data_IF_659866941484
#
_entry.id   IF_659866941484
#
_cell.length_a   1.000
_cell.length_b   1.000
_cell.length_c   1.000
_cell.angle_alpha   90.00
_cell.angle_beta   90.00
_cell.angle_gamma   90.00
#
_symmetry.space_group_name_H-M   'P 1'
#
loop_
_entity.id
_entity.type
_entity.pdbx_description
1 polymer ?
#
# COMPACT_ATOMS: atom_id res chain seq x y z
N UNK A 1 15.76 13.35 38.33
CA UNK A 1 14.84 14.00 37.63
C UNK A 1 15.41 14.37 36.23
N UNK A 2 14.85 13.86 34.71
CA UNK A 2 15.52 14.51 33.97
C UNK A 2 14.33 15.63 33.37
N UNK A 3 14.80 16.58 33.49
CA UNK A 3 13.86 17.86 32.59
C UNK A 3 13.31 17.82 31.04
N UNK A 4 12.57 18.72 30.91
CA UNK A 4 12.02 18.62 29.49
C UNK A 4 13.36 19.00 28.54
N UNK A 5 14.28 20.03 29.28
CA UNK A 5 15.18 20.74 27.93
C UNK A 5 16.72 19.51 27.85
N UNK A 6 16.45 18.66 28.45
CA UNK A 6 17.00 17.18 28.38
C UNK A 6 16.76 16.56 26.76
N UNK A 7 15.17 16.53 26.54
CA UNK A 7 14.80 15.98 25.09
C UNK A 7 15.28 16.69 24.10
N UNK A 8 15.04 18.02 23.75
CA UNK A 8 15.26 18.60 22.82
C UNK A 8 16.78 18.29 22.50
N UNK A 9 17.08 18.19 22.96
CA UNK A 9 18.61 17.63 21.54
C UNK A 9 18.53 16.48 21.31
N UNK A 10 18.30 15.22 21.27
CA UNK A 10 17.66 14.12 20.81
C UNK A 10 17.20 14.48 19.48
N UNK A 11 16.52 15.53 19.40
CA UNK A 11 15.54 15.76 17.98
C UNK A 11 16.48 16.54 17.11
N UNK A 12 17.61 16.77 17.28
CA UNK A 12 18.51 17.82 16.37
C UNK A 12 19.39 16.97 15.64
N UNK A 13 18.52 15.33 15.61
CA UNK A 13 19.64 14.51 14.06
C UNK A 13 18.72 14.95 12.63
N UNK A 14 19.73 15.75 11.88
CA UNK A 14 19.86 15.59 10.79
C UNK A 14 19.11 14.80 9.94
N UNK A 15 18.26 13.98 9.81
CA UNK A 15 18.04 12.62 9.07
C UNK A 15 18.49 12.76 8.06
N UNK A 16 19.22 12.45 6.89
CA UNK A 16 19.98 12.62 5.56
C UNK A 16 18.22 12.56 4.96
N UNK A 17 17.62 13.25 4.18
CA UNK A 17 16.57 13.01 3.10
C UNK A 17 16.31 12.24 2.13
N UNK A 18 17.33 11.40 2.02
CA UNK A 18 17.03 10.33 1.00
C UNK A 18 15.38 9.91 0.98
N UNK A 19 14.77 9.83 0.09
CA UNK A 19 13.79 9.17 -0.14
C UNK A 19 13.78 7.53 -0.09
N UNK A 20 13.14 7.04 0.22
CA UNK A 20 13.29 5.33 0.63
C UNK A 20 12.62 4.89 -0.28
N UNK A 21 13.37 3.41 -1.81
CA UNK A 21 12.05 3.16 -2.26
C UNK A 21 11.78 2.11 -1.83
N UNK A 22 10.04 1.92 -1.87
CA UNK A 22 9.32 1.22 -1.39
C UNK A 22 9.00 0.28 -3.09
N UNK A 23 8.66 -0.96 -2.46
CA UNK A 23 8.38 -1.82 -4.16
C UNK A 23 6.48 -2.14 -3.90
N UNK A 24 6.04 -1.84 -4.76
CA UNK A 24 4.50 -2.28 -5.00
C UNK A 24 4.57 -3.42 -6.10
N UNK A 25 3.82 -4.76 -5.20
CA UNK A 25 3.69 -5.68 -6.21
C UNK A 25 2.46 -6.46 -6.48
N UNK A 26 2.39 -6.79 -7.82
CA UNK A 26 0.61 -6.94 -8.27
C UNK A 26 0.56 -7.87 -9.54
N UNK A 27 0.19 -7.99 -10.05
CA UNK A 27 -0.31 -9.24 -10.80
C UNK A 27 -0.58 -7.93 -11.71
N UNK A 28 0.23 -8.21 -13.14
CA UNK A 28 0.60 -7.72 -14.71
C UNK A 28 -1.17 -6.91 -14.78
N UNK A 29 -2.04 -7.74 -15.25
CA UNK A 29 -3.63 -7.68 -15.42
C UNK A 29 -4.11 -6.09 -14.13
N UNK A 30 -3.51 -5.80 -13.18
CA UNK A 30 -3.67 -4.90 -11.91
C UNK A 30 -2.81 -3.37 -12.39
N UNK A 31 -2.06 -3.74 -13.12
CA UNK A 31 -1.13 -2.60 -13.64
C UNK A 31 -2.06 -1.93 -15.11
N UNK A 32 -2.48 -3.32 -16.01
CA UNK A 32 -2.64 -2.55 -17.29
C UNK A 32 -4.51 -1.73 -16.77
N UNK A 33 -5.04 -2.54 -15.86
CA UNK A 33 -6.18 -1.79 -15.40
C UNK A 33 -5.84 -0.15 -14.75
N UNK A 34 -5.15 -0.38 -14.09
CA UNK A 34 -4.61 0.77 -13.56
C UNK A 34 -4.42 1.89 -14.47
N UNK A 35 -3.37 2.13 -15.91
CA UNK A 35 -3.09 2.38 -16.51
C UNK A 35 -4.56 2.62 -17.70
N UNK A 36 -5.43 1.73 -17.69
CA UNK A 36 -6.92 2.32 -18.41
C UNK A 36 -7.39 3.39 -17.83
N UNK A 37 -7.59 3.16 -16.50
CA UNK A 37 -8.42 3.82 -15.45
C UNK A 37 -7.80 5.42 -15.44
N UNK A 38 -6.29 5.20 -15.49
CA UNK A 38 -5.52 6.88 -15.72
C UNK A 38 -6.01 7.81 -16.80
N UNK A 39 -6.30 6.81 -17.94
CA UNK A 39 -6.57 7.35 -19.41
C UNK A 39 -8.32 7.40 -19.15
N UNK A 40 -8.96 6.89 -18.30
CA UNK A 40 -10.62 7.30 -18.54
C UNK A 40 -10.41 8.36 -17.56
N UNK A 41 -9.35 9.09 -17.11
CA UNK A 41 -9.27 9.92 -15.77
C UNK A 41 -9.17 11.16 -17.22
N UNK A 42 -8.29 11.09 -17.61
CA UNK A 42 -7.28 12.16 -18.76
C UNK A 42 -8.97 11.99 -19.96
N UNK A 43 -9.25 11.16 -20.48
CA UNK A 43 -10.63 11.33 -21.26
C UNK A 43 -11.32 11.84 -20.72
N UNK A 44 -12.21 12.10 -19.45
CA UNK A 44 -13.11 12.23 -18.90
C UNK A 44 -13.21 13.93 -18.57
N UNK A 45 -11.60 14.68 -18.26
CA UNK A 45 -11.71 16.15 -17.99
C UNK A 45 -11.57 16.64 -19.26
N UNK A 46 -10.82 15.85 -19.92
CA UNK A 46 -10.19 16.55 -21.07
C UNK A 46 -8.80 17.19 -20.91
N UNK A 47 -8.57 16.83 -19.94
CA UNK A 47 -7.14 18.06 -19.42
C UNK A 47 -5.96 16.85 -19.50
N UNK A 48 -4.61 17.73 -20.42
CA UNK A 48 -3.43 16.77 -20.01
C UNK A 48 -3.26 17.03 -18.87
N UNK A 49 -3.48 15.39 -18.09
CA UNK A 49 -3.07 15.62 -16.47
C UNK A 49 -1.53 14.98 -16.58
N UNK A 50 -0.21 15.76 -16.81
CA UNK A 50 1.46 15.54 -17.02
C UNK A 50 1.29 14.75 -15.53
N UNK A 51 2.30 13.64 -14.81
CA UNK A 51 2.87 13.08 -14.23
C UNK A 51 1.63 12.32 -13.59
N UNK A 52 0.33 12.19 -13.76
CA UNK A 52 -0.46 11.48 -13.10
C UNK A 52 -0.43 10.05 -13.76
N UNK A 53 0.39 9.48 -13.04
CA UNK A 53 0.91 7.77 -13.33
C UNK A 53 0.49 6.81 -12.09
N UNK A 54 0.53 5.58 -12.25
CA UNK A 54 0.92 4.55 -11.16
C UNK A 54 1.12 4.99 -10.01
N UNK A 55 2.42 5.45 -10.00
CA UNK A 55 3.38 6.01 -9.13
C UNK A 55 2.45 6.88 -8.45
N UNK A 56 1.91 8.15 -8.64
CA UNK A 56 1.42 8.94 -8.05
C UNK A 56 -0.33 8.20 -7.55
N UNK A 57 -0.62 7.26 -8.25
CA UNK A 57 -2.24 7.07 -7.67
C UNK A 57 -1.84 5.69 -6.59
N UNK A 58 -0.83 5.10 -6.33
CA UNK A 58 -0.06 4.61 -5.37
C UNK A 58 -0.04 5.48 -4.06
N UNK A 59 0.68 6.66 -4.32
CA UNK A 59 1.49 7.43 -3.68
C UNK A 59 -0.28 8.32 -3.20
N UNK A 60 -0.86 8.18 -4.12
CA UNK A 60 -2.10 8.90 -3.38
C UNK A 60 -2.89 7.85 -2.28
N UNK A 61 -2.78 6.48 -2.42
CA UNK A 61 -3.57 5.47 -2.01
C UNK A 61 -3.05 5.87 -0.38
N UNK A 62 -1.26 5.48 -0.44
CA UNK A 62 -0.91 5.52 0.67
C UNK A 62 -1.15 7.14 1.41
N UNK A 63 -1.17 8.25 0.74
CA UNK A 63 -1.64 9.39 1.44
C UNK A 63 -3.10 9.68 2.13
N UNK A 64 -3.98 8.97 1.50
CA UNK A 64 -5.07 8.73 2.12
C UNK A 64 -5.03 8.00 3.24
N UNK A 65 -4.44 6.62 3.16
CA UNK A 65 -4.24 5.84 4.12
C UNK A 65 -3.77 6.69 5.48
N UNK A 66 -2.33 7.08 5.17
CA UNK A 66 -1.90 8.47 6.46
C UNK A 66 -2.96 8.95 6.83
N UNK A 67 -3.58 9.71 6.21
CA UNK A 67 -4.73 10.66 6.50
C UNK A 67 -5.40 9.81 7.37
N UNK A 68 -6.11 8.83 7.57
CA UNK A 68 -6.51 8.16 8.44
C UNK A 68 -6.21 8.16 9.74
N UNK A 69 -4.59 7.37 9.72
CA UNK A 69 -3.40 7.15 10.82
C UNK A 69 -3.36 8.28 11.31
N UNK A 70 -3.37 9.68 10.58
CA UNK A 70 -3.34 11.13 11.84
C UNK A 70 -4.46 11.57 12.09
N UNK A 71 -5.96 11.03 11.94
CA UNK A 71 -6.88 11.34 12.77
C UNK A 71 -7.60 10.48 13.72
N UNK A 72 -6.12 9.59 14.24
CA UNK A 72 -6.50 8.53 15.12
C UNK A 72 -7.36 7.49 14.81
N UNK A 73 -7.35 7.20 13.61
CA UNK A 73 -8.54 6.20 13.15
C UNK A 73 -7.66 4.71 13.63
N UNK A 74 -8.66 4.09 14.32
CA UNK A 74 -8.36 2.59 14.74
C UNK A 74 -8.32 1.71 13.65
N UNK A 75 -7.16 1.30 12.58
CA UNK A 75 -7.63 0.47 11.00
C UNK A 75 -6.72 -0.53 11.63
N UNK A 76 -6.25 -1.12 12.54
CA UNK A 76 -6.06 -2.60 12.80
C UNK A 76 -6.85 -3.68 12.29
N UNK A 77 -8.08 -3.75 12.34
CA UNK A 77 -8.94 -4.32 11.76
C UNK A 77 -9.04 -4.52 10.15
N UNK A 78 -9.29 -3.25 9.94
CA UNK A 78 -8.63 -3.07 8.10
C UNK A 78 -8.06 -3.48 7.57
N UNK A 79 -6.33 -3.76 8.38
CA UNK A 79 -5.81 -3.89 7.73
C UNK A 79 -5.43 -5.60 7.92
N UNK A 80 -6.08 -6.46 9.21
CA UNK A 80 -5.74 -8.00 9.02
C UNK A 80 -7.17 -8.32 7.83
N UNK A 81 -8.22 -7.31 7.68
CA UNK A 81 -9.33 -8.27 7.01
C UNK A 81 -8.35 -7.70 5.31
N UNK A 82 -7.92 -6.37 5.10
CA UNK A 82 -7.23 -6.32 3.77
C UNK A 82 -6.27 -7.60 3.74
N UNK A 83 -5.47 -7.89 4.03
CA UNK A 83 -4.43 -9.21 4.52
C UNK A 83 -4.86 -10.75 4.46
N UNK A 84 -5.57 -10.45 5.28
CA UNK A 84 -6.62 -11.89 4.65
C UNK A 84 -7.21 -12.28 3.44
N UNK A 85 -8.01 -11.36 2.74
CA UNK A 85 -8.71 -11.02 1.65
C UNK A 85 -7.32 -10.83 0.73
N UNK A 86 -6.08 -10.34 0.45
CA UNK A 86 -5.81 -10.05 -0.61
C UNK A 86 -4.58 -10.82 -0.75
N UNK A 87 -3.86 -11.10 0.58
CA UNK A 87 -2.61 -11.84 0.55
C UNK A 87 -1.87 -12.69 -0.23
N UNK A 88 -3.25 -13.53 -0.97
CA UNK A 88 -3.03 -14.76 -1.99
C UNK A 88 -2.21 -14.41 -3.07
N UNK A 89 -2.57 -13.18 -3.47
CA UNK A 89 -2.13 -12.17 -4.49
C UNK A 89 -0.49 -12.22 -4.37
N UNK A 90 -0.10 -11.76 -3.10
CA UNK A 90 1.43 -11.85 -2.28
C UNK A 90 2.17 -13.02 -2.08
N UNK A 91 1.53 -13.87 -2.08
CA UNK A 91 2.44 -15.54 -1.63
C UNK A 91 2.12 -16.20 -2.63
N UNK A 92 3.17 -16.48 -3.42
CA UNK A 92 3.13 -17.32 -5.16
C UNK A 92 3.73 -18.53 -4.39
N UNK A 93 4.05 -19.03 -2.80
CA UNK A 93 4.41 -20.41 -2.53
C UNK A 93 3.99 -21.53 -1.59
N UNK A 94 2.61 -21.12 -1.37
CA UNK A 94 1.61 -22.20 -0.66
C UNK A 94 0.82 -22.83 -2.02
N UNK A 95 1.19 -23.82 -2.85
CA UNK A 95 0.56 -24.50 -3.15
C UNK A 95 -1.24 -25.43 -2.20
N UNK A 96 -2.13 -25.11 -2.35
CA UNK A 96 -3.35 -25.11 -1.89
C UNK A 96 -3.29 -27.00 -2.27
N UNK A 97 -2.50 -27.55 -1.33
CA UNK A 97 -2.79 -28.61 -0.81
C UNK A 97 -2.83 -28.89 0.64
N UNK A 98 -4.23 -29.08 1.05
CA UNK A 98 -4.51 -29.57 2.49
C UNK A 98 -5.61 -28.65 3.00
N UNK A 99 -6.77 -29.92 2.39
CA UNK A 99 -8.31 -29.23 3.78
C UNK A 99 -7.76 -29.08 5.15
N UNK A 100 -7.21 -28.22 5.68
CA UNK A 100 -7.12 -27.65 7.09
C UNK A 100 -8.04 -26.35 7.47
N UNK A 101 -9.21 -26.58 8.05
CA UNK A 101 -9.70 -25.37 8.84
C UNK A 101 -8.83 -24.90 10.06
N UNK A 102 -9.01 -23.29 9.51
CA UNK A 102 -7.98 -22.21 10.45
C UNK A 102 -6.48 -22.40 10.67
N UNK A 103 -5.47 -21.85 9.80
CA UNK A 103 -4.42 -21.22 10.02
C UNK A 103 -4.37 -19.50 9.82
N UNK A 104 -5.53 -18.81 9.99
CA UNK A 104 -5.51 -17.54 10.10
C UNK A 104 -3.73 -16.46 10.67
N UNK A 105 -3.17 -17.24 11.22
CA UNK A 105 -2.91 -16.54 11.93
C UNK A 105 -1.11 -16.72 11.89
N UNK A 106 -1.02 -16.70 10.77
CA UNK A 106 0.74 -16.77 10.15
C UNK A 106 0.62 -16.74 8.22
N UNK A 107 -0.37 -15.72 7.86
CA UNK A 107 0.33 -15.15 6.70
C UNK A 107 1.15 -14.92 6.39
N UNK A 108 2.15 -15.57 5.44
CA UNK A 108 3.64 -14.83 5.56
C UNK A 108 4.00 -13.61 5.17
N UNK A 109 4.59 -12.91 6.40
CA UNK A 109 5.00 -11.44 5.42
C UNK A 109 5.69 -11.61 3.99
N UNK A 110 5.75 -10.79 3.38
CA UNK A 110 6.02 -10.07 1.86
C UNK A 110 6.89 -11.01 1.76
N UNK A 111 7.03 -11.80 1.19
CA UNK A 111 8.29 -12.69 0.87
C UNK A 111 8.64 -13.16 -0.58
N UNK A 112 9.03 -12.06 -1.58
CA UNK A 112 9.49 -12.15 -2.92
C UNK A 112 10.49 -12.46 -3.16
N UNK A 113 11.08 -14.16 -3.21
CA UNK A 113 12.46 -14.69 -3.41
C UNK A 113 12.61 -15.02 -5.48
N UNK A 114 13.30 -14.04 -5.48
CA UNK A 114 13.76 -13.85 -7.32
C UNK A 114 14.28 -15.49 -7.08
N UNK A 115 14.95 -16.16 -6.20
CA UNK A 115 15.59 -17.51 -6.40
C UNK A 115 14.85 -18.64 -6.67
N UNK A 116 13.65 -18.62 -5.98
CA UNK A 116 12.67 -19.64 -6.32
C UNK A 116 11.25 -19.93 -7.27
N UNK A 117 12.06 -19.08 -8.66
CA UNK A 117 11.13 -19.29 -9.86
C UNK A 117 11.11 -20.12 -10.72
N UNK A 118 11.10 -21.63 -9.94
CA UNK A 118 10.99 -22.62 -10.70
C UNK A 118 9.97 -22.83 -11.54
N UNK A 119 10.00 -22.59 -12.98
CA UNK A 119 9.94 -23.39 -14.31
C UNK A 119 7.94 -23.38 -13.77
N UNK A 120 7.56 -22.56 -13.12
CA UNK A 120 5.98 -22.13 -13.39
C UNK A 120 5.30 -21.01 -14.12
N UNK A 121 4.53 -21.33 -15.17
CA UNK A 121 3.66 -20.30 -16.55
C UNK A 121 3.43 -19.02 -15.67
N UNK A 122 3.21 -18.77 -14.27
CA UNK A 122 2.29 -17.61 -13.83
C UNK A 122 3.50 -16.83 -13.63
N UNK A 123 4.98 -17.14 -13.40
CA UNK A 123 5.62 -16.06 -13.29
C UNK A 123 6.06 -14.55 -13.66
N UNK A 124 5.68 -14.90 -15.15
CA UNK A 124 5.72 -13.38 -16.13
C UNK A 124 4.31 -12.94 -15.68
N UNK A 125 3.46 -13.39 -14.93
CA UNK A 125 2.37 -11.97 -14.81
C UNK A 125 2.26 -11.60 -13.15
N UNK A 126 3.48 -11.16 -13.01
CA UNK A 126 3.51 -10.09 -11.80
C UNK A 126 4.63 -9.16 -12.27
N UNK A 127 4.14 -7.42 -11.97
CA UNK A 127 5.25 -6.59 -11.88
C UNK A 127 5.41 -5.52 -10.72
N UNK A 128 6.23 -5.40 -10.76
CA UNK A 128 6.76 -4.82 -9.42
C UNK A 128 7.24 -2.95 -10.08
N UNK A 129 6.57 -2.72 -9.21
CA UNK A 129 6.84 -0.45 -9.03
C UNK A 129 7.30 -0.60 -8.04
N UNK A 130 8.78 0.93 -8.64
CA UNK A 130 9.66 1.41 -7.34
C UNK A 130 9.04 2.48 -6.90
N UNK A 131 8.23 2.62 -5.85
CA UNK A 131 8.12 3.93 -5.87
C UNK A 131 8.80 4.78 -4.15
N UNK A 132 9.24 5.98 -4.71
CA UNK A 132 10.01 6.58 -3.38
C UNK A 132 9.31 7.32 -2.85
N UNK A 133 9.34 7.17 -1.58
CA UNK A 133 8.40 7.62 -0.22
C UNK A 133 9.44 8.58 0.82
N UNK A 134 8.67 9.64 1.54
CA UNK A 134 9.80 10.08 1.69
C UNK A 134 9.90 9.86 3.12
N UNK A 135 11.06 10.15 3.96
CA UNK A 135 11.51 9.07 5.40
C UNK A 135 10.52 9.13 6.19
N UNK A 136 9.73 10.72 6.35
CA UNK A 136 9.23 11.29 7.84
C UNK A 136 7.46 10.53 7.20
N UNK A 137 7.34 9.93 6.13
CA UNK A 137 5.96 8.87 5.95
C UNK A 137 6.34 7.65 6.16
N UNK A 138 7.81 7.21 5.86
CA UNK A 138 7.96 5.58 6.01
C UNK A 138 7.99 5.75 7.88
N UNK A 139 8.01 7.17 8.41
CA UNK A 139 8.66 6.47 9.74
C UNK A 139 7.57 6.64 10.64
N UNK A 140 6.29 7.60 10.13
CA UNK A 140 5.36 7.27 10.81
C UNK A 140 4.74 6.14 10.64
N UNK A 141 4.81 5.48 9.61
CA UNK A 141 4.22 4.41 9.32
C UNK A 141 5.01 2.88 10.83
N UNK A 142 6.03 3.05 10.48
CA UNK A 142 6.72 2.64 11.87
C UNK A 142 6.46 2.48 12.97
N UNK A 143 6.49 3.81 12.95
CA UNK A 143 6.04 3.79 14.35
C UNK A 143 4.32 3.70 14.86
N UNK A 144 3.73 3.59 14.24
CA UNK A 144 2.46 3.26 14.06
C UNK A 144 1.94 1.93 14.11
N UNK A 145 2.91 0.85 12.97
CA UNK A 145 2.73 -0.06 13.26
C UNK A 145 3.31 -0.85 14.92
N UNK A 146 4.54 -0.23 15.46
CA UNK A 146 4.87 -0.35 16.75
C UNK A 146 4.10 -0.16 17.67
N UNK A 147 3.24 1.11 17.56
CA UNK A 147 2.29 1.39 18.44
C UNK A 147 1.11 0.29 18.62
N UNK A 148 0.86 -0.21 17.53
CA UNK A 148 -0.58 -1.21 17.53
C UNK A 148 0.41 -2.42 17.83
N UNK A 149 1.39 -3.11 17.73
CA UNK A 149 1.93 -4.31 18.08
C UNK A 149 1.80 -4.60 19.61
N UNK A 150 2.21 -3.10 20.61
CA UNK A 150 1.75 -3.10 21.61
C UNK A 150 0.76 -2.69 22.18
N UNK A 151 -0.31 -1.94 21.80
CA UNK A 151 -1.98 -2.05 22.00
C UNK A 151 -2.17 -3.72 22.21
N UNK A 152 -1.89 -4.12 20.70
CA UNK A 152 -2.79 -5.65 20.73
C UNK A 152 -2.23 -6.68 20.62
N UNK A 153 -2.59 -8.26 21.08
CA UNK A 153 -2.13 -9.14 21.51
C UNK A 153 -1.36 -10.11 20.44
N UNK A 154 -2.48 -9.42 19.11
CA UNK A 154 -1.60 -10.24 17.64
C UNK A 154 -0.70 -9.30 17.19
N UNK A 155 0.58 -9.76 16.83
CA UNK A 155 1.31 -8.48 16.13
C UNK A 155 0.25 -8.91 14.53
N UNK A 156 0.65 -7.49 14.21
CA UNK A 156 0.19 -7.02 12.54
C UNK A 156 1.29 -7.87 11.62
N UNK A 157 2.58 -7.96 12.13
CA UNK A 157 3.74 -8.20 11.43
C UNK A 157 3.53 -8.10 9.66
N UNK A 158 3.44 -6.76 9.50
CA UNK A 158 3.04 -6.22 7.93
C UNK A 158 4.35 -4.92 8.05
N UNK A 159 4.71 -5.69 6.27
CA UNK A 159 5.77 -4.03 6.26
C UNK A 159 5.34 -3.08 5.49
N UNK A 160 5.80 -1.98 4.95
CA UNK A 160 5.23 -1.34 4.34
C UNK A 160 5.36 -1.45 2.63
N UNK A 161 6.18 -2.60 1.73
CA UNK A 161 6.35 -3.20 1.35
C UNK A 161 4.57 -3.79 0.96
N UNK A 162 4.39 -4.25 1.53
CA UNK A 162 2.79 -5.28 2.01
C UNK A 162 2.01 -4.41 1.72
N UNK A 163 1.89 -3.13 2.49
CA UNK A 163 0.97 -2.45 2.84
C UNK A 163 1.16 -1.91 1.66
N UNK A 164 1.33 -0.96 1.13
CA UNK A 164 1.39 -0.54 -0.52
C UNK A 164 1.29 -1.35 -1.35
N UNK A 165 0.80 -2.89 -1.39
CA UNK A 165 0.84 -3.46 -2.75
C UNK A 165 -0.69 -4.12 -2.17
N UNK A 166 -1.14 -4.34 -0.64
CA UNK A 166 -2.20 -4.34 -0.57
C UNK A 166 -3.28 -3.36 -1.06
N UNK A 167 -2.80 -1.82 -0.57
CA UNK A 167 -3.81 -1.18 -1.16
C UNK A 167 -4.00 -0.95 -2.77
N UNK A 168 -2.80 -0.72 -3.25
CA UNK A 168 -3.26 -1.34 -4.69
C UNK A 168 -3.87 -2.23 -4.77
N UNK A 169 -4.10 -3.88 -4.68
CA UNK A 169 -4.50 -4.07 -5.06
C UNK A 169 -5.79 -4.38 -4.64
N UNK A 170 -6.51 -3.84 -3.59
CA UNK A 170 -7.66 -3.56 -3.33
C UNK A 170 -8.36 -2.42 -4.00
N UNK A 171 -7.94 -1.53 -4.12
CA UNK A 171 -7.91 -0.35 -5.01
C UNK A 171 -8.71 -1.22 -7.10
N UNK A 172 -7.78 -1.41 -7.15
CA UNK A 172 -7.68 -1.99 -8.28
C UNK A 172 -8.86 -3.61 -8.28
N UNK A 173 -9.05 -4.18 -7.07
CA UNK A 173 -10.63 -4.94 -7.24
C UNK A 173 -11.53 -4.10 -7.13
N UNK A 174 -11.61 -3.21 -6.66
CA UNK A 174 -12.95 -2.37 -6.35
C UNK A 174 -13.11 -1.57 -7.59
N UNK A 175 -12.24 -1.13 -8.47
CA UNK A 175 -12.74 -0.81 -9.22
C UNK A 175 -12.95 -1.70 -10.67
N UNK A 176 -12.65 -3.08 -10.44
CA UNK A 176 -13.30 -4.05 -11.10
C UNK A 176 -14.17 -4.51 -10.63
N UNK A 177 -14.67 -4.36 -9.95
CA UNK A 177 -16.12 -4.92 -9.14
C UNK A 177 -16.95 -4.55 -9.82
N UNK A 178 -16.64 -2.90 -10.30
CA UNK A 178 -17.61 -2.15 -10.71
C UNK A 178 -17.85 -1.08 -9.48
N UNK A 179 -17.73 0.07 -9.30
CA UNK A 179 -17.90 1.01 -8.77
C UNK A 179 -19.25 1.71 -8.95
N UNK A 180 -19.98 2.63 -8.03
CA UNK A 180 -21.30 3.06 -8.47
C UNK A 180 -20.73 4.72 -9.34
N UNK A 181 -21.41 5.09 -10.67
CA UNK A 181 -20.84 6.05 -10.68
C UNK A 181 -20.72 6.98 -10.16
N UNK A 182 -21.31 7.69 -8.95
CA UNK A 182 -21.23 8.41 -8.27
C UNK A 182 -19.45 8.00 -7.76
N UNK A 183 -19.80 7.23 -6.89
CA UNK A 183 -18.25 7.03 -6.15
C UNK A 183 -17.25 6.73 -6.95
N UNK A 184 -17.13 6.09 -8.62
CA UNK A 184 -16.39 6.50 -9.65
C UNK A 184 -15.66 8.20 -9.41
N UNK A 185 -16.86 9.21 -9.75
CA UNK A 185 -16.71 10.50 -10.11
C UNK A 185 -16.20 11.18 -9.16
N UNK A 186 -16.68 10.98 -7.49
CA UNK A 186 -16.01 11.72 -6.41
C UNK A 186 -14.30 10.78 -5.79
N UNK A 187 -14.31 9.55 -6.65
CA UNK A 187 -12.63 9.30 -6.40
C UNK A 187 -11.79 10.38 -7.48
N UNK A 188 -12.26 10.14 -8.66
CA UNK A 188 -11.59 10.96 -10.20
C UNK A 188 -11.33 12.42 -9.18
N UNK A 189 -13.08 13.31 -8.92
CA UNK A 189 -13.14 14.58 -8.49
C UNK A 189 -11.66 14.64 -7.08
N UNK A 190 -11.52 13.72 -6.13
CA UNK A 190 -10.35 13.70 -4.88
C UNK A 190 -9.32 13.68 -5.89
N UNK A 191 -8.83 12.21 -6.62
CA UNK A 191 -7.50 12.13 -7.30
C UNK A 191 -7.40 13.52 -7.91
N UNK A 192 -7.88 14.45 -8.90
CA UNK A 192 -7.75 15.85 -9.45
C UNK A 192 -7.50 16.97 -8.77
N UNK A 193 -8.09 17.04 -7.36
CA UNK A 193 -7.83 18.24 -6.26
C UNK A 193 -6.67 17.51 -5.84
N UNK A 194 -6.15 16.44 -5.10
CA UNK A 194 -4.91 16.43 -4.89
C UNK A 194 -3.67 16.10 -5.99
N UNK A 195 -3.84 16.11 -7.46
CA UNK A 195 -2.97 16.17 -8.39
C UNK A 195 -2.50 17.64 -8.72
N UNK A 196 -3.84 18.86 -8.78
CA UNK A 196 -3.30 20.38 -7.98
C UNK A 196 -3.01 20.70 -7.16
N UNK A 197 -2.85 19.69 -5.95
CA UNK A 197 -2.14 20.06 -4.51
C UNK A 197 -0.92 20.21 -5.03
N UNK A 198 -0.38 19.35 -5.83
CA UNK A 198 1.37 19.35 -5.87
C UNK A 198 2.05 20.02 -6.48
#
# INVERSE_FOLDING_TARGET
>A
MLTLKSWTSFFNRESPEFYKTVKVRAPRDFFNRAEVFIEDIQYTTNEELYGMNITFLVKLLFDNFLDHVRQDKDLYDYLLDLRETYSHFLNMNTSVMGNSLRDIHRVAKFQWSLSNVSSMTGARDYLTLNVDIHPREVNRIAVFFDDWDCKYEIPLDMDLNELLSLLFIEFITELRNGLAEETKKEIIASILKKWEER
#
